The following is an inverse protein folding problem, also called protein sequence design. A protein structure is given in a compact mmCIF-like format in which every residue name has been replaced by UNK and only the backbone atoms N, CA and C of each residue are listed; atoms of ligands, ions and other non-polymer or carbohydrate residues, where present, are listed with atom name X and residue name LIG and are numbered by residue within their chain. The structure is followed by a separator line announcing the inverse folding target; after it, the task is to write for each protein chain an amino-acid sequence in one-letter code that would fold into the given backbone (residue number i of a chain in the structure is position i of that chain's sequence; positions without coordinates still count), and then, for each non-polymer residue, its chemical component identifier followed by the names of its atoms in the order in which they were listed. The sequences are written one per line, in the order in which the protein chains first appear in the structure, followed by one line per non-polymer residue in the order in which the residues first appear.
data_IF_852913860425
#
_entry.id   IF_852913860425
#
_cell.length_a   1.000
_cell.length_b   1.000
_cell.length_c   1.000
_cell.angle_alpha   90.00
_cell.angle_beta   90.00
_cell.angle_gamma   90.00
#
_symmetry.space_group_name_H-M   'P 1'
#
loop_
_entity.id
_entity.type
_entity.pdbx_description
1 polymer ?
#
# COMPACT_ATOMS: atom_id res chain seq x y z
N UNK A 1 -17.82 -0.01 -60.62
CA UNK A 1 -17.54 0.84 -59.15
C UNK A 1 -16.04 0.71 -58.71
N UNK A 2 -15.32 1.39 -58.24
CA UNK A 2 -13.56 1.54 -58.58
C UNK A 2 -13.32 0.51 -57.07
N UNK A 3 -12.35 -0.46 -57.05
CA UNK A 3 -12.35 -1.71 -56.46
C UNK A 3 -11.77 -0.98 -55.18
N UNK A 4 -10.76 -0.22 -55.06
CA UNK A 4 -10.09 0.53 -54.59
C UNK A 4 -11.62 1.21 -53.21
N UNK A 5 -12.49 1.69 -53.39
CA UNK A 5 -13.52 2.09 -52.74
C UNK A 5 -14.33 1.44 -52.01
N UNK A 6 -14.15 -0.14 -52.76
CA UNK A 6 -14.94 -1.57 -51.27
C UNK A 6 -13.66 -1.23 -50.27
N UNK A 7 -12.43 -1.37 -50.76
CA UNK A 7 -11.87 -1.45 -49.91
C UNK A 7 -11.87 -0.48 -48.67
N UNK A 8 -11.92 0.71 -48.76
CA UNK A 8 -11.75 1.49 -47.59
C UNK A 8 -13.01 1.37 -46.81
N UNK A 9 -14.32 0.97 -47.61
CA UNK A 9 -15.45 1.03 -46.59
C UNK A 9 -15.19 -0.40 -45.77
N UNK A 10 -14.78 -1.87 -46.20
CA UNK A 10 -14.21 -2.57 -45.33
C UNK A 10 -13.14 -2.53 -44.63
N UNK A 11 -12.39 -1.66 -44.44
CA UNK A 11 -11.84 -1.36 -43.46
C UNK A 11 -12.04 -0.12 -42.49
N UNK A 12 -13.11 0.30 -42.63
CA UNK A 12 -13.42 1.30 -41.88
C UNK A 12 -14.45 0.66 -40.84
N UNK A 13 -15.02 -0.24 -40.97
CA UNK A 13 -15.99 -1.50 -40.83
C UNK A 13 -15.53 -2.24 -39.70
N UNK A 14 -13.91 -2.87 -40.50
CA UNK A 14 -13.07 -3.74 -39.40
C UNK A 14 -12.65 -2.59 -38.61
N UNK A 15 -11.81 -1.32 -38.47
CA UNK A 15 -11.96 -0.73 -37.73
C UNK A 15 -12.78 -0.22 -36.41
N UNK A 16 -14.15 -0.03 -37.12
CA UNK A 16 -14.64 0.82 -35.85
C UNK A 16 -15.15 -0.71 -35.02
N UNK A 17 -15.22 -1.92 -35.70
CA UNK A 17 -15.21 -3.81 -34.82
C UNK A 17 -14.00 -3.54 -33.95
N UNK A 18 -12.89 -3.72 -34.29
CA UNK A 18 -11.55 -3.36 -33.51
C UNK A 18 -11.73 -2.81 -32.54
N UNK A 19 -12.04 -1.46 -32.42
CA UNK A 19 -12.03 -0.48 -31.72
C UNK A 19 -12.78 -0.72 -30.39
N UNK A 20 -14.10 -1.43 -30.89
CA UNK A 20 -15.56 -1.76 -29.84
C UNK A 20 -15.11 -2.75 -28.81
N UNK A 21 -13.86 -4.13 -29.42
CA UNK A 21 -13.77 -5.55 -28.69
C UNK A 21 -12.55 -4.79 -28.11
N UNK A 22 -11.66 -3.53 -28.09
CA UNK A 22 -10.77 -3.33 -27.36
C UNK A 22 -11.42 -2.21 -26.07
N UNK A 23 -12.91 -1.52 -26.59
CA UNK A 23 -12.88 -1.14 -25.30
C UNK A 23 -14.02 -2.05 -24.25
N UNK A 24 -14.59 -2.79 -25.17
CA UNK A 24 -14.70 -3.80 -23.86
C UNK A 24 -13.99 -4.73 -23.52
N UNK A 25 -12.81 -5.07 -23.84
CA UNK A 25 -11.53 -5.67 -23.05
C UNK A 25 -11.10 -5.24 -21.98
N UNK A 26 -10.69 -3.46 -22.40
CA UNK A 26 -10.63 -2.61 -20.92
C UNK A 26 -11.30 -2.62 -19.93
N UNK A 27 -12.67 -2.63 -20.43
CA UNK A 27 -13.59 -2.26 -18.92
C UNK A 27 -13.78 -3.78 -18.40
N UNK A 28 -13.39 -4.85 -18.69
CA UNK A 28 -14.06 -6.45 -18.41
C UNK A 28 -12.52 -6.79 -17.36
N UNK A 29 -11.17 -6.14 -17.86
CA UNK A 29 -9.84 -6.42 -17.28
C UNK A 29 -9.49 -5.45 -16.10
N UNK A 30 -9.83 -4.16 -16.07
CA UNK A 30 -9.70 -3.21 -14.97
C UNK A 30 -10.94 -3.72 -13.97
N UNK A 31 -10.22 -3.95 -13.05
CA UNK A 31 -11.18 -4.58 -11.48
C UNK A 31 -11.88 -3.26 -11.58
N UNK A 32 -13.14 -2.94 -11.16
CA UNK A 32 -13.92 -2.21 -10.32
C UNK A 32 -13.10 -2.13 -9.24
N UNK A 33 -12.36 -0.79 -8.88
CA UNK A 33 -11.82 -1.26 -7.18
C UNK A 33 -13.42 -0.16 -6.68
N UNK A 34 -13.91 -0.89 -5.85
CA UNK A 34 -14.69 -0.43 -5.09
C UNK A 34 -13.75 0.09 -3.71
N UNK A 35 -13.18 0.79 -3.92
CA UNK A 35 -12.26 1.53 -2.63
C UNK A 35 -13.06 2.54 -2.04
N UNK A 36 -13.61 2.11 -1.03
CA UNK A 36 -14.29 2.83 -0.33
C UNK A 36 -13.56 3.79 0.80
N UNK A 37 -12.91 4.41 0.37
CA UNK A 37 -12.36 5.53 1.40
C UNK A 37 -13.21 5.67 2.66
N UNK A 38 -12.65 5.79 3.87
CA UNK A 38 -13.49 6.51 4.70
C UNK A 38 -13.35 7.28 5.13
N UNK A 39 -14.05 8.91 4.61
CA UNK A 39 -13.80 10.18 5.69
C UNK A 39 -13.87 10.10 6.70
N UNK A 40 -13.10 9.95 7.52
CA UNK A 40 -13.01 9.91 9.00
C UNK A 40 -11.27 10.23 9.66
N UNK A 41 -10.80 10.91 9.10
CA UNK A 41 -9.78 12.45 9.84
C UNK A 41 -10.52 13.86 9.75
N UNK A 42 -11.04 14.72 9.53
CA UNK A 42 -11.46 15.57 10.02
C UNK A 42 -11.71 16.22 11.06
N UNK A 43 -10.94 16.29 12.48
CA UNK A 43 -10.46 16.51 13.47
C UNK A 43 -10.37 18.56 13.34
N UNK A 44 -11.60 19.12 13.46
CA UNK A 44 -11.59 20.48 13.84
C UNK A 44 -10.82 20.53 14.69
N UNK A 45 -9.55 21.40 14.90
CA UNK A 45 -8.67 21.75 15.63
C UNK A 45 -9.34 23.38 16.36
N UNK A 46 -10.27 23.06 17.16
CA UNK A 46 -10.48 24.29 17.96
C UNK A 46 -9.98 24.91 18.82
N UNK A 47 -9.01 26.05 18.37
CA UNK A 47 -8.03 26.80 18.74
C UNK A 47 -8.64 27.23 20.31
N UNK A 48 -8.17 26.75 21.26
CA UNK A 48 -8.63 27.36 22.88
C UNK A 48 -7.56 28.52 23.38
N UNK A 49 -8.31 29.52 23.36
CA UNK A 49 -7.63 30.48 23.63
C UNK A 49 -6.66 30.25 25.24
N UNK A 50 -5.11 30.68 24.93
CA UNK A 50 -4.53 30.75 26.20
C UNK A 50 -4.43 32.19 26.99
N UNK A 51 -5.15 32.68 28.25
CA UNK A 51 -4.89 33.82 29.05
C UNK A 51 -3.56 33.49 29.40
N UNK A 52 -2.87 34.69 29.08
CA UNK A 52 -1.28 35.00 29.65
C UNK A 52 -1.52 35.35 30.89
N UNK A 53 -0.37 34.66 32.09
CA UNK A 53 -0.44 35.60 33.13
C UNK A 53 0.68 35.18 33.89
N UNK A 54 1.53 35.78 33.76
CA UNK A 54 3.21 36.24 33.90
C UNK A 54 3.25 36.25 35.59
N UNK A 55 3.74 35.26 36.11
CA UNK A 55 4.82 35.15 37.41
C UNK A 55 6.02 35.27 37.25
N UNK A 56 6.71 35.54 36.54
CA UNK A 56 9.00 35.28 37.07
C UNK A 56 9.05 35.07 37.42
N UNK A 57 10.04 33.86 37.72
CA UNK A 57 11.12 33.26 38.59
C UNK A 57 12.18 32.48 37.60
N UNK A 58 12.99 32.83 37.68
CA UNK A 58 14.21 32.40 37.18
C UNK A 58 14.96 31.13 38.03
N UNK A 59 14.68 29.76 37.49
CA UNK A 59 15.39 28.96 37.59
C UNK A 59 15.60 28.10 36.57
N UNK A 60 16.97 28.04 36.18
CA UNK A 60 17.78 26.79 35.32
C UNK A 60 17.47 26.10 36.11
N UNK A 61 16.45 24.79 36.06
CA UNK A 61 16.28 23.56 35.98
C UNK A 61 16.91 23.06 34.57
N UNK A 62 17.40 22.44 34.76
CA UNK A 62 17.39 21.46 33.06
C UNK A 62 15.89 20.44 33.49
N UNK A 63 14.90 21.05 32.96
CA UNK A 63 13.50 20.35 33.08
C UNK A 63 13.74 19.44 32.26
N UNK A 64 13.06 18.08 32.50
CA UNK A 64 13.33 16.81 31.78
C UNK A 64 12.05 17.62 30.61
N UNK A 65 11.90 16.93 29.39
CA UNK A 65 11.21 17.43 28.17
C UNK A 65 9.85 17.05 28.70
N UNK A 66 9.02 18.06 28.57
CA UNK A 66 7.60 17.50 28.96
C UNK A 66 6.83 16.41 27.54
N UNK A 67 6.31 15.38 27.08
CA UNK A 67 5.45 15.04 26.41
C UNK A 67 5.31 15.59 25.36
N UNK A 68 4.59 16.63 25.40
CA UNK A 68 4.08 17.71 24.36
C UNK A 68 4.68 18.09 23.47
N UNK A 69 6.49 18.26 24.22
CA UNK A 69 7.74 18.83 23.41
C UNK A 69 8.14 18.02 22.67
N UNK A 70 7.87 16.25 22.37
CA UNK A 70 8.36 15.35 21.88
C UNK A 70 7.39 15.06 20.63
N UNK A 71 6.13 15.79 20.47
CA UNK A 71 5.21 15.44 19.88
C UNK A 71 5.66 16.63 18.04
N UNK A 72 6.68 16.85 18.31
CA UNK A 72 7.78 17.48 16.56
C UNK A 72 7.20 16.09 15.83
N UNK A 73 6.26 16.38 14.81
CA UNK A 73 6.54 14.98 13.52
C UNK A 73 8.29 14.97 13.01
N UNK A 74 9.30 14.33 13.60
CA UNK A 74 10.47 14.02 12.87
C UNK A 74 10.41 13.66 11.37
N UNK A 75 10.74 14.78 10.69
CA UNK A 75 11.13 14.86 9.39
C UNK A 75 11.59 13.76 8.49
N UNK A 76 12.64 12.84 9.65
CA UNK A 76 13.30 12.09 9.27
C UNK A 76 12.32 10.22 9.73
N UNK A 77 11.41 10.49 10.08
CA UNK A 77 10.69 9.21 10.61
C UNK A 77 10.65 8.73 9.31
N UNK A 78 10.93 7.71 9.20
CA UNK A 78 10.18 6.41 8.29
C UNK A 78 8.89 6.03 8.33
N UNK A 79 7.87 7.02 7.58
CA UNK A 79 6.56 6.44 7.48
C UNK A 79 6.08 5.28 6.90
N UNK A 80 5.42 4.37 7.19
CA UNK A 80 5.13 3.34 6.51
C UNK A 80 3.66 3.32 6.59
N UNK A 81 3.19 2.95 5.64
CA UNK A 81 1.24 2.86 4.83
C UNK A 81 1.61 1.43 5.04
N UNK A 82 0.64 0.30 6.27
CA UNK A 82 0.61 -0.85 6.04
C UNK A 82 -1.11 -1.36 5.90
N UNK A 83 -1.19 -2.48 5.22
CA UNK A 83 -2.20 -2.86 4.91
C UNK A 83 -2.29 -4.69 5.52
N UNK A 84 -3.43 -4.83 6.37
CA UNK A 84 -3.16 -6.12 7.01
C UNK A 84 -4.56 -7.10 6.47
N UNK A 85 -4.52 -7.92 5.96
CA UNK A 85 -5.16 -9.11 5.06
C UNK A 85 -5.41 -10.73 5.90
N UNK A 86 -6.74 -10.29 6.63
CA UNK A 86 -6.72 -11.39 7.57
C UNK A 86 -7.55 -12.34 6.65
N UNK A 87 -7.05 -13.70 6.88
CA UNK A 87 -7.85 -14.94 6.10
C UNK A 87 -9.42 -15.21 6.83
N UNK A 88 -10.17 -15.48 6.05
CA UNK A 88 -11.54 -15.70 6.89
C UNK A 88 -11.78 -17.26 7.50
N UNK A 89 -12.14 -17.52 8.60
CA UNK A 89 -12.06 -18.43 9.45
C UNK A 89 -12.26 -19.91 8.37
N UNK A 90 -11.42 -20.50 8.77
CA UNK A 90 -11.43 -21.95 8.20
C UNK A 90 -10.76 -22.20 6.68
N UNK A 91 -10.06 -21.22 6.01
CA UNK A 91 -9.55 -20.82 5.24
C UNK A 91 -8.27 -21.99 5.06
N UNK A 92 -7.04 -22.36 3.95
CA UNK A 92 -6.42 -23.17 4.06
C UNK A 92 -5.04 -22.45 2.97
N UNK A 93 -5.26 -21.05 3.23
CA UNK A 93 -3.97 -20.15 2.61
C UNK A 93 -2.75 -20.84 2.82
N UNK A 94 -1.99 -21.46 2.09
CA UNK A 94 -0.78 -22.00 2.33
C UNK A 94 0.14 -21.56 1.24
N UNK A 95 1.70 -21.38 2.00
CA UNK A 95 3.34 -20.43 1.03
C UNK A 95 3.21 -20.72 -0.23
N UNK A 96 2.64 -22.09 -0.49
CA UNK A 96 2.96 -22.35 -1.81
C UNK A 96 1.91 -21.20 -2.79
N UNK A 97 0.73 -21.66 -2.60
CA UNK A 97 -0.46 -20.85 -3.17
C UNK A 97 -0.13 -19.20 -3.06
N UNK A 98 0.17 -18.80 -1.95
CA UNK A 98 0.98 -17.33 -1.71
C UNK A 98 1.69 -17.13 -2.74
N UNK A 99 2.99 -17.97 -2.96
CA UNK A 99 3.73 -17.60 -3.61
C UNK A 99 3.53 -17.06 -5.06
N UNK A 100 2.55 -18.52 -4.95
CA UNK A 100 2.63 -18.36 -7.12
C UNK A 100 1.28 -16.99 -7.43
N UNK A 101 0.35 -16.60 -6.48
CA UNK A 101 -0.40 -15.26 -6.29
C UNK A 101 0.37 -14.45 -6.34
N UNK A 102 1.46 -14.19 -5.18
CA UNK A 102 2.45 -12.67 -5.41
C UNK A 102 3.34 -12.72 -6.29
N UNK A 103 3.74 -14.03 -6.31
CA UNK A 103 5.31 -13.83 -6.90
C UNK A 103 4.61 -13.56 -9.19
N UNK A 104 3.40 -13.48 -8.94
CA UNK A 104 2.84 -13.39 -10.62
C UNK A 104 2.56 -11.97 -10.61
N UNK A 105 2.91 -11.41 -9.26
CA UNK A 105 2.62 -9.47 -9.46
C UNK A 105 4.39 -9.43 -9.16
N UNK A 106 5.74 -9.86 -9.23
CA UNK A 106 6.69 -9.84 -9.74
C UNK A 106 7.41 -9.48 -8.06
N UNK A 107 6.99 -9.86 -7.40
CA UNK A 107 7.64 -9.94 -5.94
C UNK A 107 8.60 -11.34 -5.74
N UNK A 108 9.69 -10.96 -5.17
CA UNK A 108 10.82 -12.47 -5.29
C UNK A 108 10.29 -12.76 -3.37
N UNK A 109 10.41 -14.58 -3.50
CA UNK A 109 10.30 -14.75 -1.83
C UNK A 109 11.59 -14.42 -1.45
N UNK A 110 12.27 -14.30 -0.54
CA UNK A 110 13.89 -13.90 0.33
C UNK A 110 13.38 -13.70 1.59
N UNK A 111 14.72 -14.73 2.04
CA UNK A 111 14.08 -14.91 3.65
C UNK A 111 12.93 -14.87 4.18
N UNK A 112 12.33 -15.86 3.40
CA UNK A 112 11.19 -15.77 4.37
C UNK A 112 9.68 -15.30 4.06
N UNK A 113 10.16 -13.83 3.27
CA UNK A 113 9.35 -12.54 3.32
C UNK A 113 9.31 -12.36 1.85
N UNK A 114 8.37 -11.87 1.19
CA UNK A 114 8.24 -11.28 -0.34
C UNK A 114 8.73 -9.80 -0.36
N UNK A 115 9.54 -9.56 -1.42
CA UNK A 115 9.83 -8.36 -1.60
C UNK A 115 9.66 -7.71 -2.86
N UNK A 116 8.94 -6.67 -3.28
CA UNK A 116 8.93 -5.80 -4.48
C UNK A 116 10.03 -4.76 -4.62
N UNK A 117 10.76 -5.40 -5.77
CA UNK A 117 12.49 -4.11 -5.52
C UNK A 117 11.77 -3.30 -7.49
N UNK A 118 12.34 -1.70 -7.04
CA UNK A 118 11.79 -1.23 -7.96
C UNK A 118 13.15 -0.87 -9.21
N UNK A 119 12.95 -0.58 -10.31
CA UNK A 119 14.47 -0.37 -11.34
C UNK A 119 15.59 -0.55 -10.65
N UNK A 120 15.63 0.54 -9.54
CA UNK A 120 16.77 1.17 -8.82
C UNK A 120 17.61 0.29 -7.76
N UNK A 121 16.76 -1.47 -6.93
CA UNK A 121 16.67 -1.93 -6.14
C UNK A 121 16.31 -1.37 -4.56
N UNK A 122 16.02 -0.42 -5.14
CA UNK A 122 14.55 0.01 -4.25
C UNK A 122 13.32 -0.57 -3.66
N UNK A 123 13.05 -0.83 -2.55
CA UNK A 123 11.95 -1.54 -1.94
C UNK A 123 11.01 -0.48 -2.01
N UNK A 124 10.19 -1.31 -2.63
CA UNK A 124 8.88 -0.59 -3.12
C UNK A 124 7.30 -0.96 -1.88
N UNK A 125 7.75 -1.71 -1.98
CA UNK A 125 6.42 -2.73 -0.77
C UNK A 125 7.49 -3.93 -0.14
N UNK A 126 7.00 -4.57 0.63
CA UNK A 126 7.04 -5.97 1.45
C UNK A 126 5.41 -6.65 1.79
N UNK A 127 5.84 -8.27 1.71
CA UNK A 127 4.89 -8.70 2.20
C UNK A 127 5.07 -10.01 2.93
N UNK A 128 4.68 -9.62 4.47
CA UNK A 128 5.41 -10.94 5.52
C UNK A 128 4.04 -11.38 6.40
N UNK A 129 4.74 -12.13 6.82
CA UNK A 129 3.48 -12.96 7.83
C UNK A 129 3.35 -12.13 9.23
N UNK A 130 2.03 -11.81 8.79
CA UNK A 130 1.15 -10.97 10.52
C UNK A 130 1.36 -11.41 11.58
N UNK A 131 1.53 -12.89 11.97
CA UNK A 131 1.21 -13.87 12.54
C UNK A 131 2.47 -13.65 13.69
N UNK A 132 2.54 -13.54 14.54
CA UNK A 132 3.80 -13.45 15.54
C UNK A 132 3.77 -15.25 15.66
N UNK A 133 5.11 -15.91 15.24
CA UNK A 133 5.64 -17.06 15.57
C UNK A 133 6.98 -17.38 16.38
N UNK A 134 6.83 -17.28 17.44
CA UNK A 134 8.31 -17.48 18.14
C UNK A 134 9.47 -18.69 17.07
N UNK A 135 8.59 -19.71 16.72
CA UNK A 135 9.40 -20.43 15.87
C UNK A 135 10.18 -20.29 14.30
N UNK A 136 9.77 -18.92 13.94
CA UNK A 136 9.94 -18.48 12.82
C UNK A 136 10.70 -17.09 13.50
N UNK A 137 11.28 -16.77 12.31
CA UNK A 137 11.82 -15.23 12.60
C UNK A 137 10.57 -14.24 11.89
N UNK A 138 10.66 -13.13 12.64
CA UNK A 138 9.47 -12.32 12.49
C UNK A 138 9.01 -11.79 11.34
N UNK A 139 8.00 -12.06 11.23
CA UNK A 139 7.36 -11.62 9.31
C UNK A 139 7.48 -13.02 8.70
N UNK A 140 8.09 -14.21 8.64
CA UNK A 140 8.48 -15.34 7.82
C UNK A 140 7.22 -16.39 7.36
N UNK A 141 7.24 -16.54 6.31
CA UNK A 141 5.63 -17.30 6.46
C UNK A 141 6.18 -18.92 6.64
N UNK A 142 5.43 -19.37 7.58
CA UNK A 142 5.33 -20.92 7.81
C UNK A 142 5.26 -21.98 6.20
N UNK A 143 6.30 -22.75 6.34
CA UNK A 143 5.96 -23.73 5.04
C UNK A 143 4.86 -24.66 5.17
N UNK A 144 4.56 -25.45 6.03
CA UNK A 144 3.52 -26.46 6.82
C UNK A 144 2.46 -26.22 6.94
N UNK A 145 2.23 -24.77 7.72
CA UNK A 145 0.93 -23.85 8.35
C UNK A 145 0.33 -23.20 7.54
N UNK A 146 -0.47 -23.73 8.02
CA UNK A 146 -1.94 -21.95 7.59
C UNK A 146 -1.80 -20.53 7.79
N UNK A 147 -1.94 -19.39 6.57
CA UNK A 147 -1.48 -18.49 7.02
C UNK A 147 -2.47 -17.85 7.44
N UNK A 148 -2.43 -16.91 8.11
CA UNK A 148 -4.39 -16.57 8.80
C UNK A 148 -3.88 -14.62 8.48
N UNK A 149 -2.86 -14.52 8.48
CA UNK A 149 -2.43 -12.61 8.03
C UNK A 149 -1.12 -12.59 7.56
N UNK A 150 -1.99 -11.94 6.15
CA UNK A 150 -0.64 -11.06 5.91
C UNK A 150 -0.55 -9.91 5.99
N UNK A 151 0.59 -9.07 6.16
CA UNK A 151 0.77 -7.78 6.48
C UNK A 151 1.59 -6.77 5.11
N UNK A 152 0.79 -6.08 4.28
CA UNK A 152 2.02 -5.49 2.92
C UNK A 152 2.37 -4.33 4.05
N UNK A 153 3.74 -4.15 3.74
CA UNK A 153 4.14 -2.51 3.86
C UNK A 153 4.73 -1.51 2.85
N UNK A 154 4.33 -0.74 2.66
CA UNK A 154 4.91 0.64 1.96
C UNK A 154 5.76 1.43 2.60
N UNK A 155 6.86 1.35 2.56
CA UNK A 155 7.83 2.33 2.98
C UNK A 155 7.07 3.78 2.41
N UNK A 156 6.86 5.10 2.98
CA UNK A 156 7.04 6.16 2.35
C UNK A 156 7.86 6.65 2.73
N UNK A 157 9.10 6.39 1.57
CA UNK A 157 10.01 7.11 1.17
C UNK A 157 9.93 8.88 1.04
N UNK A 158 9.97 9.84 2.11
CA UNK A 158 9.54 10.91 1.94
C UNK A 158 9.25 11.80 1.20
N UNK A 159 7.73 11.42 0.56
CA UNK A 159 7.10 12.56 -0.77
C UNK A 159 7.72 13.93 -0.85
N UNK A 160 8.95 13.81 -1.53
CA UNK A 160 9.46 15.51 -1.60
C UNK A 160 8.25 15.95 -2.33
N UNK A 161 7.87 17.36 -0.89
CA UNK A 161 6.75 18.12 -1.78
C UNK A 161 6.85 18.62 -2.94
N UNK A 162 6.85 18.32 -4.09
CA UNK A 162 6.87 19.11 -5.38
C UNK A 162 5.80 20.49 -5.02
#
# INVERSE_FOLDING_TARGET
MNPLYEYFIYFGIGALALIFILIQLTKSFLPKNNIRISRGLSGNSDKASHEDNQSTDEINEIRAPTQSEFNLEDPNEIKFLSLHLASKKDSTLKLNLLQTKVGAYGLEFTEGSFIKRGSEKLIKYFVFNGEEDERLGSGAFPENENINLISIVLPQNGQKKF
#
